data_IF_902128650712
#
_entry.id   IF_902128650712
#
_cell.length_a   1.000
_cell.length_b   1.000
_cell.length_c   1.000
_cell.angle_alpha   90.00
_cell.angle_beta   90.00
_cell.angle_gamma   90.00
#
_symmetry.space_group_name_H-M   'P 1'
#
loop_
_entity.id
_entity.type
_entity.pdbx_description
1 polymer ?
#
# COMPACT_ATOMS: atom_id res chain seq x y z
N UNK A 1 -16.62 -1.88 25.04
CA UNK A 1 -16.09 -0.91 24.16
C UNK A 1 -14.61 -0.16 24.31
N UNK A 2 -13.55 -0.77 23.53
CA UNK A 2 -11.78 -0.26 24.30
C UNK A 2 -12.41 1.29 24.00
N UNK A 3 -11.96 2.13 24.69
CA UNK A 3 -11.41 3.31 24.54
C UNK A 3 -10.25 3.37 22.98
N UNK A 4 -10.41 3.21 22.24
CA UNK A 4 -9.17 3.47 21.40
C UNK A 4 -8.71 5.27 21.52
N UNK A 5 -9.16 6.20 22.58
CA UNK A 5 -9.11 7.30 21.98
C UNK A 5 -7.59 7.95 22.71
N UNK A 6 -6.62 7.14 22.80
CA UNK A 6 -4.96 7.81 23.01
C UNK A 6 -4.46 7.34 22.17
N UNK A 7 -4.61 6.48 21.68
CA UNK A 7 -3.30 5.73 20.67
C UNK A 7 -3.17 6.54 18.90
N UNK A 8 -2.47 7.52 18.76
CA UNK A 8 -2.03 7.81 17.36
C UNK A 8 -0.54 7.06 16.88
N UNK A 9 -0.54 7.23 15.81
CA UNK A 9 0.52 7.05 14.94
C UNK A 9 1.10 8.28 14.62
N UNK A 10 2.37 8.66 14.51
CA UNK A 10 2.81 9.09 14.16
C UNK A 10 3.49 9.12 12.72
N UNK A 11 3.26 9.99 11.25
CA UNK A 11 3.61 9.55 10.12
C UNK A 11 4.57 10.30 9.45
N UNK A 12 5.43 10.18 9.15
CA UNK A 12 6.93 11.38 8.68
C UNK A 12 6.74 11.51 7.08
N UNK A 13 6.34 12.31 6.11
CA UNK A 13 6.27 12.54 5.37
C UNK A 13 7.50 13.19 4.99
N UNK A 14 7.38 13.36 2.97
CA UNK A 14 9.05 13.37 2.29
C UNK A 14 8.95 15.25 2.77
N UNK A 15 10.21 15.66 3.12
CA UNK A 15 10.15 16.95 3.11
C UNK A 15 9.95 17.85 2.22
N UNK A 16 11.01 17.69 0.58
CA UNK A 16 11.20 18.14 -0.85
C UNK A 16 9.46 18.17 -1.04
N UNK A 17 8.87 17.23 -0.66
CA UNK A 17 7.71 17.30 -1.48
C UNK A 17 6.58 18.30 -0.69
N UNK A 18 6.33 18.54 0.47
CA UNK A 18 5.60 19.20 1.34
C UNK A 18 6.13 20.04 1.84
N UNK A 19 7.19 20.26 2.00
CA UNK A 19 8.17 21.68 2.30
C UNK A 19 8.84 21.49 3.91
N UNK A 20 9.01 21.90 4.81
CA UNK A 20 9.84 21.99 6.27
C UNK A 20 9.16 20.83 7.01
N UNK A 21 10.05 20.53 7.64
CA UNK A 21 10.03 19.44 8.54
C UNK A 21 8.10 19.33 9.53
N UNK A 22 7.79 18.25 8.63
CA UNK A 22 6.15 18.34 9.79
C UNK A 22 6.03 16.84 10.21
N UNK A 23 4.71 16.57 11.23
CA UNK A 23 4.45 15.75 11.63
C UNK A 23 2.94 15.13 11.25
N UNK A 24 2.36 14.02 10.61
CA UNK A 24 1.03 13.49 10.49
C UNK A 24 1.01 12.66 11.85
N UNK A 25 -0.21 13.07 12.54
CA UNK A 25 -1.00 12.73 13.26
C UNK A 25 -2.32 11.72 12.89
N UNK A 26 -2.17 10.40 13.10
CA UNK A 26 -3.25 9.72 12.43
C UNK A 26 -4.64 9.15 14.25
N UNK A 27 -5.32 9.95 13.88
CA UNK A 27 -5.97 9.32 15.48
C UNK A 27 -7.76 8.06 14.94
N UNK A 28 -7.63 7.41 16.09
CA UNK A 28 -8.49 6.12 16.04
C UNK A 28 -9.59 6.39 15.36
N UNK A 29 -10.04 7.72 15.91
CA UNK A 29 -11.25 8.21 15.02
C UNK A 29 -11.81 8.33 13.88
N UNK A 30 -10.23 8.27 13.21
CA UNK A 30 -10.04 8.88 11.74
C UNK A 30 -9.70 10.46 11.44
N UNK A 31 -9.56 10.86 12.31
CA UNK A 31 -8.82 12.28 12.26
C UNK A 31 -7.35 12.45 11.99
N UNK A 32 -7.46 13.39 11.28
CA UNK A 32 -5.53 13.37 10.92
C UNK A 32 -5.52 14.95 11.15
N UNK A 33 -3.61 15.05 11.75
CA UNK A 33 -3.56 16.56 11.47
C UNK A 33 -2.18 16.59 11.11
N UNK A 34 -1.98 17.54 10.48
CA UNK A 34 -0.90 18.04 9.68
C UNK A 34 0.04 19.16 10.44
N UNK A 35 0.91 18.76 10.96
CA UNK A 35 1.83 19.83 12.03
C UNK A 35 3.06 20.36 11.21
N UNK A 36 3.37 21.40 11.35
CA UNK A 36 4.38 22.44 10.32
C UNK A 36 5.25 22.93 11.20
N UNK A 37 6.06 23.24 11.68
CA UNK A 37 7.13 23.69 12.43
C UNK A 37 7.30 24.98 11.65
N UNK A 38 7.43 25.22 10.09
CA UNK A 38 7.47 26.17 9.10
C UNK A 38 6.51 25.77 7.87
N UNK A 39 5.54 26.09 8.05
CA UNK A 39 4.41 26.10 6.48
C UNK A 39 4.87 26.82 5.32
N UNK A 40 4.69 26.29 4.40
CA UNK A 40 5.33 26.95 3.48
C UNK A 40 4.43 28.66 3.31
N UNK A 41 4.59 29.56 2.89
CA UNK A 41 4.01 30.88 2.29
C UNK A 41 2.96 30.79 1.67
N UNK A 42 3.19 30.04 0.57
CA UNK A 42 2.48 29.75 -0.47
C UNK A 42 0.87 29.41 0.20
N UNK A 43 1.20 28.42 0.86
CA UNK A 43 0.13 27.29 1.23
C UNK A 43 -0.75 28.52 2.50
N UNK A 44 -0.21 28.98 3.66
CA UNK A 44 -0.76 30.13 4.11
C UNK A 44 -1.19 31.05 3.74
N UNK A 45 -1.17 31.74 2.37
CA UNK A 45 -1.71 32.55 1.51
C UNK A 45 -2.99 31.84 0.71
N UNK A 46 -2.79 30.50 0.35
CA UNK A 46 -3.52 29.95 0.12
C UNK A 46 -4.79 29.27 1.07
N UNK A 47 -4.88 29.04 2.07
CA UNK A 47 -5.33 28.50 2.96
C UNK A 47 -6.72 30.20 3.58
N UNK A 48 -5.80 31.27 3.20
CA UNK A 48 -6.05 32.95 4.03
C UNK A 48 -7.32 33.37 2.76
N UNK A 49 -7.19 32.40 1.61
CA UNK A 49 -7.34 33.81 0.18
C UNK A 49 -8.42 32.58 -1.00
N UNK A 50 -8.74 33.24 -1.91
CA UNK A 50 -10.14 32.60 -2.68
C UNK A 50 -9.54 32.37 -3.73
N UNK A 51 -9.85 31.54 -4.98
CA UNK A 51 -9.46 31.53 -6.33
C UNK A 51 -8.53 30.26 -6.68
N UNK A 52 -7.50 30.55 -7.12
CA UNK A 52 -6.25 29.31 -7.35
C UNK A 52 -5.27 29.23 -6.32
N UNK A 53 -4.88 30.12 -5.59
CA UNK A 53 -4.43 30.08 -4.21
C UNK A 53 -5.00 29.37 -3.39
N UNK A 54 -6.02 29.24 -3.50
CA UNK A 54 -7.11 28.78 -2.44
C UNK A 54 -7.31 27.04 -3.11
N UNK A 55 -7.13 26.85 -4.30
CA UNK A 55 -7.09 25.67 -4.80
C UNK A 55 -5.69 25.29 -5.09
N UNK A 56 -4.81 25.71 -5.31
CA UNK A 56 -3.18 25.04 -4.95
C UNK A 56 -3.19 24.57 -3.55
N UNK A 57 -3.20 25.31 -2.63
CA UNK A 57 -3.13 24.95 -1.27
C UNK A 57 -4.49 23.46 -1.04
N UNK A 58 -5.64 24.00 -1.39
CA UNK A 58 -6.45 22.83 -1.20
C UNK A 58 -5.63 21.19 -2.16
N UNK A 59 -5.07 21.40 -2.89
CA UNK A 59 -4.21 20.16 -3.61
C UNK A 59 -3.13 19.96 -2.96
N UNK A 60 -2.58 20.72 -2.11
CA UNK A 60 -1.43 20.58 -1.43
C UNK A 60 -1.93 19.44 0.13
N UNK A 61 -2.95 20.28 0.44
CA UNK A 61 -3.30 19.41 2.04
C UNK A 61 -4.09 18.62 1.45
N UNK A 62 -4.85 17.60 0.15
CA UNK A 62 -5.16 16.52 -0.52
C UNK A 62 -4.36 16.11 -0.70
N UNK A 63 -3.19 15.88 -0.98
CA UNK A 63 -1.94 15.29 -1.89
C UNK A 63 -1.23 14.71 -0.37
N UNK A 64 -1.54 15.66 0.61
CA UNK A 64 -0.17 14.96 1.51
C UNK A 64 -1.05 14.50 2.76
N UNK A 65 -2.93 14.76 2.74
CA UNK A 65 -3.87 13.32 3.05
C UNK A 65 -3.26 11.78 2.33
N UNK A 66 -3.65 12.14 1.15
CA UNK A 66 -3.59 10.84 0.37
C UNK A 66 -2.15 9.87 0.50
N UNK A 67 -1.14 10.67 0.55
CA UNK A 67 0.33 10.17 0.94
C UNK A 67 0.34 9.55 2.51
N UNK A 68 -0.36 10.08 3.75
CA UNK A 68 -0.37 9.85 4.87
C UNK A 68 -1.52 8.99 4.87
N UNK A 69 -2.71 8.53 3.85
CA UNK A 69 -3.53 7.70 4.00
C UNK A 69 -2.48 6.40 3.84
N UNK A 70 -2.27 6.41 2.52
CA UNK A 70 -1.43 5.69 1.81
C UNK A 70 -0.40 4.51 3.02
N UNK A 71 0.37 5.39 3.51
CA UNK A 71 1.58 4.80 4.65
C UNK A 71 0.65 4.64 6.35
N UNK A 72 -0.88 5.03 6.17
CA UNK A 72 -1.24 4.64 7.16
C UNK A 72 -1.99 2.63 6.84
N UNK A 73 -3.03 2.85 5.47
CA UNK A 73 -3.20 1.91 5.13
C UNK A 73 -1.57 0.90 5.01
N UNK A 74 -0.26 0.91 4.86
CA UNK A 74 0.54 0.15 5.21
C UNK A 74 0.91 -0.51 6.06
N UNK A 75 0.67 0.43 7.32
CA UNK A 75 0.85 0.04 8.76
C UNK A 75 -0.32 -1.08 8.95
N UNK A 76 -1.75 -0.69 8.78
CA UNK A 76 -2.62 -1.01 8.98
C UNK A 76 -2.30 -3.02 8.79
N UNK A 77 -2.15 -2.96 7.23
CA UNK A 77 -1.26 -4.41 6.48
C UNK A 77 -0.67 -5.05 7.38
N UNK A 78 0.46 -3.93 7.51
CA UNK A 78 2.01 -4.75 7.83
C UNK A 78 1.89 -4.91 9.76
N UNK A 79 1.91 -3.89 10.04
CA UNK A 79 2.04 -4.14 11.67
C UNK A 79 0.93 -4.50 12.47
N UNK A 80 -0.29 -3.54 11.94
CA UNK A 80 -1.71 -3.82 12.23
C UNK A 80 -2.65 -5.22 12.25
N UNK A 81 -1.77 -6.18 11.47
CA UNK A 81 -2.43 -7.52 10.49
C UNK A 81 -3.70 -7.18 10.41
N UNK A 82 -4.09 -6.44 9.58
CA UNK A 82 -5.44 -6.34 8.93
C UNK A 82 -5.19 -6.97 7.97
N UNK A 83 -6.21 -7.93 8.00
CA UNK A 83 -6.18 -8.86 6.55
C UNK A 83 -7.07 -8.21 5.00
N UNK A 84 -8.07 -7.53 5.61
CA UNK A 84 -8.53 -6.50 4.55
C UNK A 84 -8.98 -5.44 4.71
N UNK A 85 -8.92 -4.27 3.99
CA UNK A 85 -9.41 -3.10 4.04
C UNK A 85 -10.75 -2.97 2.92
N UNK A 86 -11.84 -2.27 3.12
CA UNK A 86 -12.98 -2.30 2.20
C UNK A 86 -12.69 -0.62 1.48
N UNK A 87 -12.41 -0.73 0.40
CA UNK A 87 -12.59 0.86 -0.12
C UNK A 87 -14.20 1.16 -0.44
N UNK A 88 -14.59 2.02 0.26
CA UNK A 88 -15.95 2.64 0.34
C UNK A 88 -15.77 3.73 -0.81
N UNK A 89 -15.99 3.41 -2.11
CA UNK A 89 -16.05 3.94 -3.15
C UNK A 89 -14.92 5.16 -3.38
N UNK A 90 -15.08 5.54 -4.57
CA UNK A 90 -14.17 7.10 -4.83
C UNK A 90 -14.81 8.58 -4.40
N UNK A 91 -14.41 9.23 -3.47
CA UNK A 91 -14.28 10.41 -3.42
C UNK A 91 -13.55 11.27 -4.11
N UNK A 92 -14.21 12.24 -4.66
CA UNK A 92 -13.13 13.34 -5.11
C UNK A 92 -13.40 14.26 -4.29
N UNK A 93 -11.95 15.04 -4.73
CA UNK A 93 -11.24 16.28 -4.04
C UNK A 93 -12.51 17.16 -3.10
N UNK A 94 -13.56 17.02 -3.99
CA UNK A 94 -14.85 18.19 -3.94
C UNK A 94 -15.26 17.78 -2.42
N UNK A 95 -15.39 16.37 -2.61
CA UNK A 95 -16.19 15.74 -1.12
C UNK A 95 -15.35 15.54 0.14
N UNK A 96 -14.23 15.61 -0.17
CA UNK A 96 -13.13 15.62 0.67
C UNK A 96 -13.72 17.38 1.44
N UNK A 97 -13.35 17.81 0.85
CA UNK A 97 -13.73 19.63 0.90
C UNK A 97 -15.28 19.84 1.73
N UNK A 98 -16.31 19.26 0.94
CA UNK A 98 -17.55 19.70 1.23
C UNK A 98 -18.49 19.20 2.02
N UNK A 99 -17.72 17.88 2.77
CA UNK A 99 -18.14 16.63 3.66
C UNK A 99 -19.47 16.66 3.56
N UNK A 100 -19.13 16.08 2.25
CA UNK A 100 -20.26 14.84 1.40
C UNK A 100 -20.37 13.28 2.66
N UNK A 101 -21.38 13.01 2.64
CA UNK A 101 -21.76 12.21 3.46
C UNK A 101 -21.24 10.65 3.99
N UNK A 102 -20.07 11.00 3.05
CA UNK A 102 -19.21 9.45 3.16
C UNK A 102 -17.78 10.06 3.78
N UNK A 103 -17.25 11.87 3.45
CA UNK A 103 -16.56 12.55 3.92
C UNK A 103 -16.77 13.23 5.19
N UNK A 104 -16.69 12.94 6.17
CA UNK A 104 -16.77 13.63 7.24
C UNK A 104 -16.00 14.70 7.81
N UNK A 105 -15.30 14.98 7.19
CA UNK A 105 -13.91 15.72 6.66
C UNK A 105 -14.50 17.20 6.79
N UNK A 106 -14.24 18.40 7.63
CA UNK A 106 -13.87 19.58 7.64
C UNK A 106 -12.33 20.05 7.75
N UNK A 107 -11.94 20.55 7.12
CA UNK A 107 -10.67 20.89 7.02
C UNK A 107 -10.45 22.40 7.67
N UNK A 108 -9.81 22.26 9.03
CA UNK A 108 -9.55 23.50 10.05
C UNK A 108 -7.78 23.71 9.78
N UNK A 109 -7.67 24.66 9.73
CA UNK A 109 -6.11 25.34 9.92
C UNK A 109 -6.07 26.17 10.92
N UNK A 110 -5.01 25.86 11.79
CA UNK A 110 -4.60 27.19 12.93
C UNK A 110 -3.10 27.83 12.65
N UNK A 111 -2.70 29.01 13.13
CA UNK A 111 -1.19 29.41 13.30
C UNK A 111 -0.95 30.05 14.39
N UNK A 112 0.25 29.30 15.12
CA UNK A 112 0.81 29.88 16.27
C UNK A 112 -0.13 29.70 17.78
N UNK A 113 -1.67 28.41 17.52
CA UNK A 113 -1.80 28.60 18.33
C UNK A 113 -3.29 29.57 18.39
N UNK A 114 -3.24 29.93 17.28
CA UNK A 114 -5.07 30.78 17.19
C UNK A 114 -5.98 29.86 17.01
N UNK A 115 -7.51 30.51 17.47
CA UNK A 115 -8.26 29.55 16.68
C UNK A 115 -8.62 29.36 15.77
N UNK A 116 -9.17 28.16 15.49
CA UNK A 116 -9.03 27.22 14.20
C UNK A 116 -9.95 28.05 13.78
N UNK A 117 -9.52 28.37 12.05
CA UNK A 117 -10.07 28.55 11.10
C UNK A 117 -10.91 27.46 10.03
N UNK A 118 -11.90 27.59 9.13
CA UNK A 118 -12.20 26.69 8.71
C UNK A 118 -12.07 27.06 6.61
N UNK A 119 -11.36 26.26 6.26
CA UNK A 119 -10.78 26.19 5.17
C UNK A 119 -11.97 25.59 4.15
N UNK A 120 -13.05 26.25 3.16
CA UNK A 120 -13.70 25.62 2.45
C UNK A 120 -13.33 26.04 0.67
N UNK A 121 -12.34 25.64 0.24
CA UNK A 121 -11.66 26.08 -1.36
C UNK A 121 -13.29 25.61 -2.33
N UNK A 122 -12.98 27.00 -2.85
CA UNK A 122 -14.13 26.41 -4.42
C UNK A 122 -13.33 25.69 -5.48
N UNK A 123 -13.76 24.07 -5.26
CA UNK A 123 -13.24 23.54 -6.61
C UNK A 123 -14.39 23.68 -7.45
N UNK A 124 -13.64 23.89 -8.99
CA UNK A 124 -14.02 23.76 -10.13
C UNK A 124 -14.35 22.21 -10.54
N UNK A 125 -13.50 21.00 -10.66
CA UNK A 125 -13.73 20.15 -10.50
C UNK A 125 -12.89 19.03 -9.88
N UNK A 126 -13.79 17.77 -9.64
CA UNK A 126 -13.25 16.53 -8.61
C UNK A 126 -11.74 16.24 -9.44
N UNK A 127 -10.73 15.89 -8.31
CA UNK A 127 -9.93 16.00 -8.62
C UNK A 127 -9.55 14.49 -8.01
N UNK A 128 -8.99 13.15 -8.59
CA UNK A 128 -8.26 11.94 -7.38
C UNK A 128 -9.47 11.32 -6.93
N UNK A 129 -9.20 10.42 -5.98
CA UNK A 129 -9.60 9.45 -5.21
C UNK A 129 -9.45 9.41 -3.83
N UNK A 130 -10.33 9.76 -2.83
CA UNK A 130 -9.86 9.47 -1.21
C UNK A 130 -10.30 8.41 -1.06
N UNK A 131 -9.97 7.15 -0.53
CA UNK A 131 -10.03 6.23 -0.17
C UNK A 131 -10.36 6.07 1.31
N UNK A 132 -11.61 5.74 1.35
CA UNK A 132 -12.17 5.26 2.96
C UNK A 132 -12.00 4.12 3.00
N UNK A 133 -11.46 3.18 4.28
CA UNK A 133 -11.32 2.10 4.65
C UNK A 133 -12.18 2.11 5.67
N UNK A 134 -12.64 0.70 5.71
CA UNK A 134 -13.52 -0.24 6.53
C UNK A 134 -13.28 -1.78 6.50
N UNK A 135 -13.08 -1.78 8.29
CA UNK A 135 -12.38 -2.97 7.93
C UNK A 135 -13.17 -4.04 9.63
N UNK A 136 -13.32 -4.88 9.14
CA UNK A 136 -14.47 -6.04 10.54
C UNK A 136 -12.74 -6.11 11.15
N UNK A 137 -12.47 -5.99 11.12
CA UNK A 137 -11.30 -6.67 12.09
C UNK A 137 -10.49 -5.03 12.73
N UNK A 138 -10.95 -5.36 14.33
CA UNK A 138 -9.80 -4.86 15.09
C UNK A 138 -8.38 -4.55 15.73
N UNK A 139 -8.20 -3.35 15.19
CA UNK A 139 -6.28 -3.68 15.87
C UNK A 139 -6.68 -2.91 17.55
N UNK A 140 -6.04 -4.25 17.92
CA UNK A 140 -5.38 -4.60 19.26
C UNK A 140 -4.62 -3.38 19.60
N UNK A 141 -4.78 -2.83 21.21
CA UNK A 141 -3.59 -2.08 21.83
C UNK A 141 -2.38 -2.43 21.26
N UNK A 142 -1.94 -3.77 21.28
CA UNK A 142 -0.76 -4.45 20.91
C UNK A 142 -0.39 -4.08 19.22
N UNK A 143 -1.05 -4.53 18.77
CA UNK A 143 -0.65 -4.09 16.97
C UNK A 143 -0.57 -2.43 16.82
N UNK A 144 -1.39 -1.65 17.16
CA UNK A 144 -1.25 -0.31 17.50
C UNK A 144 -0.20 0.29 17.66
N UNK A 145 0.50 -0.31 18.84
CA UNK A 145 1.88 -0.01 19.18
C UNK A 145 3.03 -0.38 17.98
N UNK A 146 2.83 -1.64 17.61
CA UNK A 146 3.54 -1.99 16.81
C UNK A 146 3.47 -0.99 15.10
N UNK A 147 2.35 -0.50 14.95
CA UNK A 147 2.15 0.23 13.83
C UNK A 147 3.20 1.87 14.49
N UNK A 148 2.94 2.12 15.47
CA UNK A 148 3.57 3.52 16.04
C UNK A 148 4.85 2.79 15.73
N UNK A 149 5.56 2.28 16.39
CA UNK A 149 6.78 2.18 16.13
C UNK A 149 7.34 1.97 14.64
N UNK A 150 6.62 0.87 14.02
CA UNK A 150 7.24 1.35 12.69
C UNK A 150 6.90 2.48 11.67
N UNK A 151 5.98 3.10 12.28
CA UNK A 151 5.80 4.13 11.86
C UNK A 151 6.95 5.73 12.08
N UNK A 152 7.99 5.55 13.21
CA UNK A 152 8.27 6.24 14.24
C UNK A 152 9.69 5.59 13.85
N UNK A 153 10.09 4.55 12.99
CA UNK A 153 11.02 3.81 12.31
C UNK A 153 11.40 3.90 10.88
N UNK A 154 10.00 4.95 10.25
CA UNK A 154 10.06 5.02 9.04
C UNK A 154 10.08 3.39 8.25
N UNK A 155 9.33 2.47 8.61
CA UNK A 155 9.24 0.71 8.08
C UNK A 155 7.63 1.27 7.36
N UNK A 156 7.59 1.40 6.02
CA UNK A 156 6.08 0.96 5.93
C UNK A 156 6.76 0.11 4.34
N UNK A 157 5.78 -0.60 4.37
CA UNK A 157 5.36 -1.83 2.97
C UNK A 157 5.40 -0.45 1.94
N UNK A 158 5.89 -0.87 0.65
CA UNK A 158 6.00 0.11 -0.37
C UNK A 158 5.72 -0.31 -1.48
N UNK A 159 5.58 -0.30 -2.76
CA UNK A 159 5.85 -0.79 -4.54
C UNK A 159 4.54 -1.90 -4.01
N UNK A 160 5.33 -3.26 -4.73
CA UNK A 160 4.12 -4.33 -4.93
C UNK A 160 4.12 -5.11 -3.42
N UNK A 161 4.80 -4.82 -2.07
CA UNK A 161 4.19 -5.84 -1.11
C UNK A 161 2.83 -5.10 -0.83
N UNK A 162 2.67 -3.30 -0.75
CA UNK A 162 1.43 -3.20 -0.90
C UNK A 162 0.65 -3.34 -1.91
N UNK A 163 0.83 -3.33 -2.56
CA UNK A 163 0.03 -3.61 -3.55
C UNK A 163 -0.25 -5.22 -3.52
N UNK A 164 0.42 -6.22 -3.17
CA UNK A 164 -0.51 -7.71 -2.57
C UNK A 164 -1.16 -7.82 -1.60
N UNK A 165 -0.87 -6.40 -0.15
CA UNK A 165 -1.72 -6.41 0.77
C UNK A 165 -2.81 -5.57 0.05
N UNK A 166 -3.28 -4.93 -0.82
CA UNK A 166 -4.41 -4.82 -1.38
C UNK A 166 -5.25 -5.84 -2.25
N UNK A 167 -4.50 -6.40 -2.71
CA UNK A 167 -4.99 -7.48 -3.68
C UNK A 167 -5.47 -8.80 -2.75
N UNK A 168 -5.06 -9.08 -1.24
CA UNK A 168 -5.27 -9.93 -0.40
C UNK A 168 -6.92 -9.37 -0.31
N UNK A 169 -6.69 -7.94 0.18
CA UNK A 169 -7.92 -7.48 0.39
C UNK A 169 -9.38 -7.86 -0.50
N UNK A 170 -8.83 -7.60 -2.12
CA UNK A 170 -9.62 -8.12 -2.86
C UNK A 170 -10.77 -9.33 -2.90
N UNK A 171 -9.42 -10.13 -2.44
CA UNK A 171 -9.94 -11.23 -2.32
C UNK A 171 -10.75 -11.94 -1.16
N UNK A 172 -10.27 -11.27 0.10
CA UNK A 172 -11.51 -11.16 1.19
C UNK A 172 -12.69 -10.70 1.00
N UNK A 173 -12.97 -9.71 -0.18
CA UNK A 173 -14.40 -9.33 -0.75
C UNK A 173 -14.53 -10.64 -1.94
N UNK A 174 -14.15 -11.62 -2.20
CA UNK A 174 -14.64 -12.31 -2.92
C UNK A 174 -14.26 -11.98 -4.78
N UNK A 175 -13.39 -11.12 -4.88
CA UNK A 175 -12.77 -10.41 -6.00
C UNK A 175 -11.98 -11.86 -6.15
N UNK A 176 -12.04 -12.96 -6.16
CA UNK A 176 -11.22 -14.20 -6.37
C UNK A 176 -10.24 -14.33 -7.99
N UNK A 177 -10.71 -13.74 -8.99
CA UNK A 177 -9.96 -13.98 -10.18
C UNK A 177 -9.40 -12.90 -10.25
N UNK A 178 -9.79 -11.72 -9.81
CA UNK A 178 -8.81 -10.10 -10.32
C UNK A 178 -7.54 -10.36 -9.37
N UNK A 179 -8.04 -10.99 -8.16
CA UNK A 179 -7.21 -11.29 -7.18
C UNK A 179 -6.00 -12.22 -7.91
N UNK A 180 -6.21 -13.41 -8.08
CA UNK A 180 -5.20 -14.69 -8.38
C UNK A 180 -4.32 -13.66 -9.78
N UNK A 181 -4.77 -13.30 -10.94
CA UNK A 181 -4.50 -12.63 -11.62
C UNK A 181 -3.09 -12.08 -11.48
N UNK A 182 -3.86 -10.21 -10.63
CA UNK A 182 -2.80 -9.52 -10.52
C UNK A 182 -1.76 -9.69 -9.22
N UNK A 183 -2.03 -10.99 -8.17
CA UNK A 183 -0.91 -11.04 -7.36
C UNK A 183 0.08 -12.39 -8.58
N UNK A 184 -0.46 -13.33 -9.04
CA UNK A 184 0.25 -13.71 -10.18
C UNK A 184 1.53 -13.12 -10.87
N UNK A 185 0.78 -11.74 -11.52
CA UNK A 185 1.79 -10.65 -11.88
C UNK A 185 2.98 -10.34 -11.22
N UNK A 186 2.12 -9.66 -10.19
CA UNK A 186 3.08 -9.02 -9.06
C UNK A 186 4.68 -10.01 -8.78
N UNK A 187 4.14 -11.18 -8.56
CA UNK A 187 5.15 -12.31 -8.19
C UNK A 187 5.96 -12.93 -9.07
N UNK A 188 5.21 -12.96 -10.43
CA UNK A 188 6.48 -12.85 -11.78
C UNK A 188 7.57 -11.80 -12.10
N UNK A 189 7.23 -10.63 -12.10
CA UNK A 189 7.58 -9.47 -12.08
C UNK A 189 8.84 -9.39 -11.09
N UNK A 190 8.68 -9.53 -9.70
CA UNK A 190 9.89 -9.39 -8.66
C UNK A 190 10.68 -11.12 -8.96
N UNK A 191 10.07 -12.28 -9.23
CA UNK A 191 11.01 -13.42 -9.40
C UNK A 191 11.52 -13.04 -10.72
N UNK A 192 11.17 -12.60 -11.68
CA UNK A 192 12.12 -12.38 -12.79
C UNK A 192 13.35 -11.36 -12.62
N UNK A 193 12.96 -10.16 -11.52
CA UNK A 193 14.01 -9.41 -11.30
C UNK A 193 14.96 -9.90 -10.06
N UNK A 194 14.91 -10.64 -9.61
CA UNK A 194 15.39 -11.70 -8.50
C UNK A 194 16.48 -12.60 -9.41
N UNK A 195 15.99 -13.38 -10.27
CA UNK A 195 16.27 -14.43 -10.87
C UNK A 195 17.11 -13.93 -12.13
N UNK A 196 17.17 -12.90 -12.84
CA UNK A 196 18.17 -11.77 -13.28
C UNK A 196 19.08 -11.53 -13.06
N UNK A 197 19.01 -11.25 -11.37
CA UNK A 197 20.04 -10.54 -10.58
C UNK A 197 20.63 -11.56 -9.83
N UNK A 198 20.68 -12.73 -9.67
CA UNK A 198 21.04 -14.12 -9.66
C UNK A 198 21.80 -14.50 -10.65
N UNK A 199 21.51 -14.42 -11.43
CA UNK A 199 22.22 -15.29 -12.39
C UNK A 199 23.35 -14.16 -13.25
N UNK A 200 23.23 -13.18 -13.11
CA UNK A 200 24.34 -11.93 -13.08
C UNK A 200 25.27 -12.46 -12.20
N UNK A 201 24.70 -12.28 -11.06
CA UNK A 201 25.73 -12.57 -10.28
C UNK A 201 26.78 -14.19 -10.13
N UNK A 202 26.15 -15.11 -11.01
CA UNK A 202 26.36 -15.92 -11.30
C UNK A 202 27.19 -16.09 -12.69
N UNK A 203 27.93 -15.03 -13.28
CA UNK A 203 28.92 -14.69 -14.65
C UNK A 203 28.09 -14.31 -15.58
N UNK A 204 26.81 -14.44 -15.39
CA UNK A 204 26.05 -14.43 -16.90
C UNK A 204 26.21 -12.90 -17.06
N UNK A 205 26.20 -12.87 -18.61
CA UNK A 205 26.59 -12.01 -19.65
C UNK A 205 25.19 -11.06 -20.03
N UNK A 206 25.87 -9.61 -19.88
CA UNK A 206 24.41 -8.77 -20.16
C UNK A 206 24.03 -9.26 -21.59
N UNK A 207 24.60 -10.29 -22.17
CA UNK A 207 24.33 -10.41 -23.86
C UNK A 207 23.58 -11.92 -23.18
N UNK A 208 24.06 -12.58 -22.67
CA UNK A 208 23.03 -14.07 -22.42
C UNK A 208 22.01 -13.49 -21.32
N UNK A 209 21.63 -13.10 -20.56
CA UNK A 209 20.34 -12.11 -20.13
C UNK A 209 19.85 -11.22 -20.68
N UNK A 210 20.30 -11.05 -21.87
CA UNK A 210 19.19 -10.23 -22.63
C UNK A 210 18.31 -11.54 -23.38
N UNK A 211 18.76 -12.32 -23.88
CA UNK A 211 18.44 -13.44 -24.52
C UNK A 211 17.66 -14.42 -23.64
N UNK A 212 17.87 -14.80 -22.21
CA UNK A 212 17.48 -15.42 -21.45
C UNK A 212 16.03 -14.59 -21.20
N UNK A 213 15.82 -12.94 -21.07
CA UNK A 213 15.18 -12.70 -20.74
C UNK A 213 13.52 -13.18 -21.26
N UNK A 214 13.55 -13.52 -22.22
CA UNK A 214 12.23 -13.61 -22.91
C UNK A 214 11.70 -15.27 -22.70
N UNK A 215 12.81 -16.06 -22.23
CA UNK A 215 13.02 -17.42 -22.37
C UNK A 215 12.49 -18.32 -20.69
N UNK A 216 12.62 -17.06 -19.46
CA UNK A 216 12.47 -17.43 -18.26
C UNK A 216 11.00 -16.91 -18.35
N UNK A 217 10.52 -18.41 -18.06
CA UNK A 217 8.96 -18.54 -17.89
C UNK A 217 8.73 -18.35 -16.44
N UNK A 218 7.33 -18.01 -15.93
CA UNK A 218 6.95 -18.15 -14.39
C UNK A 218 7.14 -19.42 -13.51
N UNK A 219 7.63 -20.77 -14.19
CA UNK A 219 7.64 -22.04 -13.76
C UNK A 219 8.79 -21.87 -13.75
N UNK A 220 9.92 -21.83 -14.82
CA UNK A 220 11.40 -21.37 -14.66
C UNK A 220 11.74 -21.19 -13.28
N UNK A 221 11.66 -19.95 -13.53
CA UNK A 221 11.85 -18.50 -12.26
C UNK A 221 12.00 -18.89 -11.00
N UNK A 222 10.16 -19.77 -11.25
CA UNK A 222 10.23 -20.12 -9.16
C UNK A 222 10.88 -21.64 -8.41
N UNK A 223 10.42 -22.17 -9.99
CA UNK A 223 10.97 -24.15 -9.75
C UNK A 223 11.93 -24.56 -10.01
N UNK A 224 13.11 -23.90 -10.43
CA UNK A 224 14.55 -24.04 -10.84
C UNK A 224 15.66 -22.46 -10.56
N UNK A 225 15.09 -21.08 -10.95
CA UNK A 225 16.07 -20.40 -11.25
C UNK A 225 16.06 -19.72 -9.36
N UNK A 226 15.23 -19.86 -9.36
CA UNK A 226 15.01 -19.77 -7.25
C UNK A 226 15.60 -20.57 -6.34
N UNK A 227 14.91 -21.94 -6.40
CA UNK A 227 15.40 -22.75 -5.71
C UNK A 227 17.25 -22.54 -5.20
N UNK A 228 17.89 -23.01 -6.55
CA UNK A 228 19.48 -22.74 -7.36
C UNK A 228 20.27 -21.79 -6.54
N UNK A 229 19.67 -20.32 -6.44
CA UNK A 229 20.20 -19.28 -5.81
C UNK A 229 20.06 -19.20 -4.27
N UNK A 230 19.01 -20.11 -4.16
CA UNK A 230 19.17 -20.05 -2.20
C UNK A 230 19.95 -21.42 -1.45
N UNK A 231 20.75 -20.90 -0.77
CA UNK A 231 20.74 -21.71 0.15
C UNK A 231 19.45 -22.75 1.08
N UNK A 232 20.17 -24.63 1.06
CA UNK A 232 19.25 -25.00 1.90
C UNK A 232 18.46 -24.73 3.09
N UNK A 233 18.95 -24.03 3.72
CA UNK A 233 18.56 -23.13 4.99
C UNK A 233 17.17 -21.95 4.43
N UNK A 234 17.80 -21.55 3.52
CA UNK A 234 16.58 -20.22 2.96
C UNK A 234 15.83 -20.97 2.17
N UNK A 235 15.75 -21.49 1.22
CA UNK A 235 14.55 -22.70 0.43
C UNK A 235 14.13 -23.00 1.17
N UNK A 236 14.63 -23.93 2.65
CA UNK A 236 13.49 -24.27 3.35
C UNK A 236 12.60 -23.72 3.90
N UNK A 237 13.36 -22.24 4.45
CA UNK A 237 12.17 -21.35 4.78
C UNK A 237 11.29 -20.69 3.86
N UNK A 238 11.06 -20.85 2.69
CA UNK A 238 10.69 -20.04 2.43
C UNK A 238 10.08 -21.24 0.57
N UNK A 239 9.94 -22.44 0.99
CA UNK A 239 9.43 -23.52 0.31
C UNK A 239 8.03 -23.63 0.33
N UNK A 240 6.97 -23.50 1.72
CA UNK A 240 5.94 -23.15 1.66
C UNK A 240 4.94 -22.43 1.21
N UNK A 241 5.33 -21.18 0.98
CA UNK A 241 5.58 -19.78 0.28
C UNK A 241 5.69 -19.99 -1.42
N UNK A 242 6.74 -20.55 -2.09
CA UNK A 242 7.16 -21.57 -3.03
C UNK A 242 6.02 -22.43 -3.68
N UNK A 243 5.72 -23.30 -3.14
CA UNK A 243 4.45 -23.94 -3.19
C UNK A 243 2.82 -23.56 -3.28
N UNK A 244 2.93 -22.22 -2.27
CA UNK A 244 1.70 -21.71 -2.55
C UNK A 244 1.30 -20.43 -3.55
N UNK A 245 2.49 -20.07 -4.37
CA UNK A 245 2.70 -19.28 -5.24
C UNK A 245 2.44 -20.12 -6.30
N UNK A 246 2.74 -21.25 -6.41
CA UNK A 246 2.86 -22.55 -8.00
C UNK A 246 1.72 -22.73 -8.17
N UNK A 247 0.84 -23.02 -6.62
CA UNK A 247 -0.59 -23.52 -6.88
C UNK A 247 -1.48 -22.04 -7.42
N UNK A 248 -1.46 -20.49 -6.68
CA UNK A 248 -1.84 -19.29 -7.38
C UNK A 248 -1.50 -19.34 -9.15
N UNK A 249 -0.03 -19.33 -9.55
CA UNK A 249 0.03 -19.62 -10.83
C UNK A 249 -0.64 -20.44 -11.59
N UNK A 250 -1.14 -21.79 -11.10
CA UNK A 250 -2.02 -23.00 -11.80
C UNK A 250 -3.47 -22.55 -12.01
N UNK A 251 -3.64 -21.60 -11.06
CA UNK A 251 -4.90 -20.79 -10.58
C UNK A 251 -5.52 -19.86 -11.97
N UNK A 252 -4.35 -19.53 -11.94
CA UNK A 252 -3.90 -17.84 -12.88
C UNK A 252 -4.12 -18.95 -14.06
N UNK A 253 -3.56 -19.17 -14.97
CA UNK A 253 -3.41 -20.19 -15.96
C UNK A 253 -4.39 -20.84 -16.53
N UNK A 254 -5.04 -21.51 -15.56
CA UNK A 254 -6.61 -22.17 -15.74
C UNK A 254 -7.84 -20.85 -15.90
N UNK A 255 -7.57 -19.80 -15.44
CA UNK A 255 -8.01 -18.62 -15.99
C UNK A 255 -7.92 -18.22 -16.67
N UNK A 256 -6.99 -17.93 -17.18
CA UNK A 256 -6.30 -16.77 -18.62
C UNK A 256 -6.83 -18.08 -19.41
N UNK A 257 -6.43 -18.97 -19.95
CA UNK A 257 -6.85 -20.20 -21.05
C UNK A 257 -8.18 -20.84 -20.64
N UNK A 258 -9.33 -20.08 -20.00
CA UNK A 258 -10.45 -20.46 -19.97
C UNK A 258 -11.15 -21.97 -19.06
N UNK A 259 -10.14 -22.55 -18.51
CA UNK A 259 -10.51 -24.01 -18.17
C UNK A 259 -11.41 -23.94 -16.93
N UNK A 260 -10.94 -23.01 -16.20
CA UNK A 260 -11.90 -22.87 -15.13
C UNK A 260 -12.65 -21.25 -15.16
N UNK A 261 -13.95 -20.86 -13.95
CA UNK A 261 -14.89 -19.84 -14.01
C UNK A 261 -14.33 -19.28 -12.58
N UNK A 262 -14.73 -17.84 -12.47
CA UNK A 262 -14.57 -17.39 -11.08
C UNK A 262 -15.13 -18.38 -9.61
N UNK A 263 -16.60 -19.23 -10.58
CA UNK A 263 -17.44 -19.94 -9.09
C UNK A 263 -16.40 -21.23 -9.02
N UNK A 264 -15.76 -21.91 -10.14
CA UNK A 264 -14.66 -22.75 -9.80
C UNK A 264 -13.46 -22.40 -8.57
N UNK A 265 -13.41 -21.54 -8.32
CA UNK A 265 -11.82 -20.68 -7.73
C UNK A 265 -11.83 -20.96 -5.85
N UNK A 266 -11.40 -21.36 -5.00
CA UNK A 266 -11.85 -21.43 -3.71
C UNK A 266 -10.96 -20.30 -3.11
N UNK A 267 -11.79 -19.95 -2.71
CA UNK A 267 -11.10 -18.67 -1.66
C UNK A 267 -10.08 -18.86 -0.90
N UNK A 268 -9.87 -19.96 -0.01
CA UNK A 268 -9.03 -20.40 0.88
C UNK A 268 -7.44 -20.28 -0.31
N UNK A 269 -7.47 -20.87 -1.24
CA UNK A 269 -6.12 -21.33 -2.38
C UNK A 269 -5.92 -20.36 -2.78
N UNK A 270 -6.21 -19.20 -3.35
CA UNK A 270 -6.24 -17.43 -3.53
C UNK A 270 -5.60 -16.99 -2.13
N UNK A 271 -6.27 -16.95 -1.21
CA UNK A 271 -5.99 -16.19 -0.01
C UNK A 271 -4.24 -16.67 0.06
N UNK A 272 -4.23 -18.45 0.22
CA UNK A 272 -3.03 -18.90 0.69
C UNK A 272 -1.40 -18.61 -0.30
N UNK A 273 -2.57 -18.42 -1.84
CA UNK A 273 -1.25 -17.82 -2.81
C UNK A 273 -0.70 -16.79 -2.41
N UNK A 274 -1.54 -15.54 -2.13
CA UNK A 274 -1.05 -14.09 -2.04
C UNK A 274 -0.41 -14.07 -0.88
N UNK A 275 -0.89 -14.75 0.48
CA UNK A 275 0.21 -15.06 1.58
C UNK A 275 1.48 -15.31 1.20
N UNK A 276 1.57 -16.58 0.86
CA UNK A 276 2.80 -16.87 -0.09
C UNK A 276 3.48 -15.56 -0.45
N UNK A 277 2.73 -15.15 -1.56
CA UNK A 277 3.68 -14.20 -2.75
C UNK A 277 3.90 -13.03 -1.76
N UNK A 278 3.04 -13.00 -0.72
CA UNK A 278 3.70 -11.58 0.38
C UNK A 278 4.72 -12.17 1.09
N UNK A 279 5.11 -13.41 1.62
CA UNK A 279 6.08 -14.15 1.74
C UNK A 279 7.55 -13.90 1.14
N UNK A 280 7.10 -14.40 0.14
CA UNK A 280 8.21 -14.59 -0.46
C UNK A 280 8.87 -13.19 -1.28
N UNK A 281 7.91 -12.30 -1.49
CA UNK A 281 8.49 -10.91 -1.79
C UNK A 281 9.01 -10.45 -0.94
N UNK A 282 8.87 -10.34 0.43
CA UNK A 282 9.86 -10.34 1.60
C UNK A 282 10.95 -10.34 1.59
N UNK A 283 11.18 -11.63 1.32
CA UNK A 283 12.39 -12.43 1.11
C UNK A 283 13.34 -11.44 0.45
N UNK A 284 12.62 -11.98 -0.56
CA UNK A 284 13.46 -11.50 -2.03
C UNK A 284 14.12 -10.60 -2.20
N UNK A 285 13.00 -9.13 -1.19
CA UNK A 285 13.35 -7.29 -0.83
C UNK A 285 14.56 -7.68 -0.33
N UNK A 286 14.77 -8.37 1.03
CA UNK A 286 15.84 -8.81 2.16
C UNK A 286 16.92 -8.79 1.28
N UNK A 287 16.87 -9.28 -0.34
CA UNK A 287 17.99 -9.89 -0.73
C UNK A 287 18.58 -9.06 -1.84
N UNK A 288 17.48 -8.49 -2.05
CA UNK A 288 17.91 -7.22 -3.22
C UNK A 288 18.22 -5.82 -2.53
N UNK A 289 18.25 -5.38 -1.43
CA UNK A 289 18.82 -4.52 -0.40
C UNK A 289 20.11 -4.55 0.12
#
# INVERSE_FOLDING_TARGET
MLQLAQARALIYLEEEKYGTKRDVIVFPDGRLELHYDHAPSELLRGLSSRGAASTAAAETIYNAYIDAHTRFEALLYSSGRVRYLMRMGPESMTSFFSGGRLSRGSVEWSVDGQPFAKFQPKLSKPRGRNPLYTSAQLVTPSRWRDMQKSADNGSYPDGELLELYRIRGKAGWRELRTAAIEASIISESLLRAYGLRALKESGFSNNKLKRLRDELTFNNLLNIVLPLSLTKTELKRVQQAIDAVDRLRGIRNDLVHGNITQQDIEAPTVEAGIDGAIHLVRFLQSKLA
#
